data_IF_289295030669
#
_entry.id   IF_289295030669
#
_cell.length_a   1.000
_cell.length_b   1.000
_cell.length_c   1.000
_cell.angle_alpha   90.00
_cell.angle_beta   90.00
_cell.angle_gamma   90.00
#
_symmetry.space_group_name_H-M   'P 1'
#
loop_
_entity.id
_entity.type
_entity.pdbx_description
1 polymer ?
#
# COMPACT_ATOMS: atom_id res chain seq x y z
N UNK A 1 21.05 0.80 6.95
CA UNK A 1 21.30 -0.51 7.45
C UNK A 1 19.40 -0.58 7.37
N UNK A 2 18.95 -2.05 6.90
CA UNK A 2 17.63 -2.61 6.50
C UNK A 2 17.05 -2.49 7.55
N UNK A 3 15.84 -2.18 8.01
CA UNK A 3 15.31 -1.70 9.25
C UNK A 3 14.67 -3.64 9.57
N UNK A 4 14.71 -4.44 8.67
CA UNK A 4 14.00 -5.66 8.39
C UNK A 4 15.10 -7.10 7.99
N UNK A 5 14.97 -7.88 7.84
CA UNK A 5 15.83 -8.98 7.92
C UNK A 5 15.82 -9.35 6.67
N UNK A 6 16.42 -8.86 5.29
CA UNK A 6 16.20 -9.31 4.04
C UNK A 6 16.37 -10.71 3.57
N UNK A 7 16.95 -11.80 4.39
CA UNK A 7 17.01 -13.20 4.46
C UNK A 7 15.78 -13.87 4.55
N UNK A 8 14.45 -13.33 4.51
CA UNK A 8 13.71 -13.88 5.21
C UNK A 8 12.78 -13.52 3.76
N UNK A 9 12.00 -14.31 3.47
CA UNK A 9 11.09 -14.37 2.24
C UNK A 9 9.59 -14.22 2.92
N UNK A 10 9.23 -13.09 2.98
CA UNK A 10 7.87 -12.83 3.41
C UNK A 10 6.50 -12.95 2.21
N UNK A 11 5.20 -13.01 3.15
CA UNK A 11 3.91 -12.68 2.60
C UNK A 11 3.13 -11.96 3.53
N UNK A 12 2.67 -10.77 3.00
CA UNK A 12 2.18 -9.61 4.05
C UNK A 12 0.80 -9.97 3.54
N UNK A 13 0.05 -9.40 4.31
CA UNK A 13 -1.70 -8.84 4.12
C UNK A 13 -1.38 -7.07 4.26
N UNK A 14 -3.14 -6.70 4.06
CA UNK A 14 -3.35 -5.32 3.88
C UNK A 14 -4.48 -5.03 4.89
N UNK A 15 -4.03 -3.88 5.75
CA UNK A 15 -5.21 -3.25 6.44
C UNK A 15 -5.93 -4.07 7.47
N UNK A 16 -6.62 -4.77 7.08
CA UNK A 16 -7.49 -4.89 8.32
C UNK A 16 -7.52 -6.45 8.56
N UNK A 17 -7.73 -7.18 9.80
CA UNK A 17 -7.42 -8.43 10.46
C UNK A 17 -8.92 -8.89 10.74
N UNK A 18 -9.41 -9.84 10.55
CA UNK A 18 -10.83 -10.61 10.31
C UNK A 18 -10.72 -11.60 11.54
N UNK A 19 -12.19 -12.13 12.04
CA UNK A 19 -12.10 -12.77 12.59
C UNK A 19 -12.53 -14.49 11.31
N UNK A 20 -12.38 -15.10 12.68
CA UNK A 20 -12.74 -16.49 12.21
C UNK A 20 -13.67 -16.53 11.08
N UNK A 21 -14.64 -15.64 10.88
CA UNK A 21 -16.22 -15.32 10.21
C UNK A 21 -16.07 -14.71 9.14
N UNK A 22 -14.85 -14.01 9.17
CA UNK A 22 -14.40 -12.99 8.11
C UNK A 22 -14.86 -11.61 8.38
N UNK A 23 -15.39 -11.40 9.59
CA UNK A 23 -15.71 -10.26 10.56
C UNK A 23 -14.43 -9.05 10.94
N UNK A 24 -14.25 -7.48 10.44
CA UNK A 24 -13.42 -7.50 11.01
C UNK A 24 -13.46 -7.08 12.49
N UNK A 25 -12.17 -7.50 13.35
CA UNK A 25 -12.14 -7.50 14.01
C UNK A 25 -12.21 -6.68 15.24
N UNK A 26 -12.68 -5.97 15.93
CA UNK A 26 -13.81 -5.10 16.45
C UNK A 26 -12.41 -4.25 16.66
N UNK A 27 -11.46 -4.65 17.96
CA UNK A 27 -10.27 -4.19 18.89
C UNK A 27 -9.24 -3.79 17.59
N UNK A 28 -9.08 -4.39 16.80
CA UNK A 28 -7.78 -4.27 16.31
C UNK A 28 -7.91 -3.68 14.60
N UNK A 29 -8.70 -3.30 14.29
CA UNK A 29 -9.06 -2.32 13.01
C UNK A 29 -9.35 -0.94 13.59
N UNK A 30 -9.11 -0.01 12.64
CA UNK A 30 -8.71 1.66 12.51
C UNK A 30 -10.41 2.05 12.71
N UNK A 31 -10.94 2.65 13.15
CA UNK A 31 -12.21 3.80 12.75
C UNK A 31 -11.78 4.82 11.78
N UNK A 32 -12.68 5.04 11.26
CA UNK A 32 -12.58 6.65 10.14
C UNK A 32 -14.17 7.11 10.35
N UNK A 33 -14.05 8.70 9.76
CA UNK A 33 -15.22 9.52 9.83
C UNK A 33 -15.45 9.86 8.52
N UNK A 34 -16.25 10.79 8.35
CA UNK A 34 -16.42 11.43 6.94
C UNK A 34 -16.14 12.67 7.24
N UNK A 35 -16.23 13.82 6.61
CA UNK A 35 -16.14 14.96 6.33
C UNK A 35 -17.70 15.27 6.68
N UNK A 36 -18.42 14.98 5.50
CA UNK A 36 -19.80 15.60 5.62
C UNK A 36 -20.65 15.44 7.34
N UNK A 37 -19.87 13.87 8.36
CA UNK A 37 -20.11 14.04 9.60
C UNK A 37 -19.50 14.60 10.59
N UNK A 38 -18.37 14.99 10.17
CA UNK A 38 -17.92 16.42 10.96
C UNK A 38 -18.39 17.54 10.67
N UNK A 39 -18.52 17.99 9.88
CA UNK A 39 -19.31 19.54 9.46
C UNK A 39 -20.59 19.79 10.00
N UNK A 40 -21.32 18.63 10.43
CA UNK A 40 -22.56 18.90 11.16
C UNK A 40 -22.18 19.03 12.71
N UNK A 41 -21.17 18.43 13.14
CA UNK A 41 -20.78 19.15 14.61
C UNK A 41 -20.65 20.65 15.33
N UNK A 42 -20.66 20.66 16.38
CA UNK A 42 -20.35 21.78 17.22
C UNK A 42 -18.19 21.23 16.97
N UNK A 43 -18.12 22.93 17.01
CA UNK A 43 -16.30 22.64 17.45
C UNK A 43 -15.94 21.92 18.57
N UNK A 44 -16.51 21.68 19.71
CA UNK A 44 -16.31 20.94 20.55
C UNK A 44 -16.64 19.52 20.23
N UNK A 45 -17.45 18.99 19.75
CA UNK A 45 -17.87 18.10 19.22
C UNK A 45 -16.63 17.24 17.74
N UNK A 46 -16.51 18.31 16.79
CA UNK A 46 -15.49 18.18 16.43
C UNK A 46 -14.09 17.56 16.84
N UNK A 47 -13.77 18.43 17.81
CA UNK A 47 -12.60 17.97 18.43
C UNK A 47 -12.45 16.39 19.47
N UNK A 48 -13.42 16.70 19.88
CA UNK A 48 -14.14 14.99 20.45
C UNK A 48 -13.85 13.85 20.14
N UNK A 49 -14.42 13.76 18.89
CA UNK A 49 -14.73 12.99 18.14
C UNK A 49 -13.39 12.59 17.41
N UNK A 50 -12.51 13.70 16.88
CA UNK A 50 -11.14 13.48 16.16
C UNK A 50 -10.17 13.07 17.53
N UNK A 51 -10.00 13.63 18.57
CA UNK A 51 -9.63 13.16 19.42
C UNK A 51 -10.33 11.26 20.19
N UNK A 52 -11.38 11.16 19.89
CA UNK A 52 -11.69 9.11 20.07
C UNK A 52 -10.92 8.52 19.16
N UNK A 53 -11.14 9.04 17.84
CA UNK A 53 -10.56 8.29 16.59
C UNK A 53 -9.05 8.41 16.92
N UNK A 54 -8.42 9.31 16.67
CA UNK A 54 -6.97 9.39 17.34
C UNK A 54 -6.47 7.87 18.48
N UNK A 55 -7.35 8.37 19.41
CA UNK A 55 -6.72 7.56 20.55
C UNK A 55 -7.17 5.64 20.11
N UNK A 56 -8.31 5.49 19.38
CA UNK A 56 -8.71 4.41 18.85
C UNK A 56 -7.69 3.90 17.92
N UNK A 57 -7.37 4.14 17.06
CA UNK A 57 -6.86 3.99 15.96
C UNK A 57 -4.98 3.54 16.29
N UNK A 58 -4.64 4.87 17.00
CA UNK A 58 -3.21 4.57 17.38
C UNK A 58 -3.35 3.08 18.47
N UNK A 59 -4.15 2.99 19.30
CA UNK A 59 -4.11 1.87 20.11
C UNK A 59 -4.46 0.49 19.33
N UNK A 60 -5.69 0.60 18.31
CA UNK A 60 -5.74 -0.34 17.01
C UNK A 60 -4.36 -0.70 16.81
N UNK A 61 -2.99 0.15 15.56
CA UNK A 61 -2.34 -0.04 15.12
C UNK A 61 -1.22 -0.48 16.12
N UNK A 62 -1.09 -0.15 17.30
CA UNK A 62 -0.46 -1.37 18.03
C UNK A 62 -0.64 -2.40 18.60
N UNK A 63 -1.86 -2.45 18.51
CA UNK A 63 -2.51 -4.22 18.81
C UNK A 63 -2.45 -5.08 17.69
N UNK A 64 -2.71 -4.45 16.44
CA UNK A 64 -2.18 -5.05 14.75
C UNK A 64 -0.79 -5.62 15.22
N UNK A 65 0.09 -4.96 15.58
CA UNK A 65 1.76 -5.18 15.87
C UNK A 65 1.77 -6.43 16.73
N UNK A 66 1.10 -5.97 17.36
CA UNK A 66 1.17 -7.19 18.56
C UNK A 66 0.71 -8.62 18.03
N UNK A 67 -0.34 -8.42 17.28
CA UNK A 67 -0.95 -9.50 16.36
C UNK A 67 0.42 -10.20 15.31
N UNK A 68 0.70 -9.49 14.94
CA UNK A 68 1.46 -9.65 13.59
C UNK A 68 2.99 -10.12 14.08
N UNK A 69 2.97 -9.55 15.16
CA UNK A 69 4.68 -10.07 15.87
C UNK A 69 4.64 -11.92 16.49
N UNK A 70 3.08 -12.47 16.42
CA UNK A 70 2.61 -13.67 16.70
C UNK A 70 2.52 -14.52 16.07
N UNK A 71 2.14 -14.08 14.63
CA UNK A 71 2.74 -15.07 13.15
C UNK A 71 4.17 -15.39 13.16
N UNK A 72 4.30 -16.71 12.53
CA UNK A 72 5.46 -16.97 11.90
C UNK A 72 6.63 -15.69 11.11
N UNK A 73 7.97 -15.59 11.40
CA UNK A 73 8.57 -14.43 11.03
C UNK A 73 7.96 -14.11 9.04
N UNK A 74 7.93 -15.39 8.62
CA UNK A 74 7.91 -14.77 6.84
C UNK A 74 6.44 -14.88 6.92
N UNK A 75 5.77 -14.56 7.80
CA UNK A 75 4.35 -13.70 7.41
C UNK A 75 4.22 -12.34 8.10
N UNK A 76 5.24 -11.51 8.69
CA UNK A 76 6.04 -10.69 9.42
C UNK A 76 5.30 -9.60 8.17
N UNK A 77 4.84 -8.89 7.64
CA UNK A 77 4.70 -7.70 6.76
C UNK A 77 3.00 -7.23 6.47
N UNK A 78 3.23 -6.05 7.07
CA UNK A 78 1.80 -5.81 7.26
C UNK A 78 2.08 -4.42 6.83
N UNK A 79 0.90 -4.22 5.37
CA UNK A 79 0.27 -2.83 5.01
C UNK A 79 -0.39 -2.08 6.26
N UNK A 80 -0.27 -1.03 6.65
CA UNK A 80 -1.07 0.21 7.59
C UNK A 80 -1.97 0.76 6.85
N UNK A 81 -3.13 0.96 7.11
CA UNK A 81 -4.50 1.80 6.27
C UNK A 81 -3.54 3.12 6.27
N UNK A 82 -4.06 4.11 5.48
CA UNK A 82 -4.20 5.28 5.13
C UNK A 82 -4.92 5.76 6.09
N UNK A 83 -6.75 5.40 6.34
CA UNK A 83 -6.92 6.12 7.60
C UNK A 83 -6.85 6.15 8.94
N UNK A 84 -5.10 6.00 9.49
CA UNK A 84 -4.84 6.00 10.57
C UNK A 84 -5.29 7.35 11.68
N UNK A 85 -5.04 8.49 10.86
CA UNK A 85 -5.69 9.67 11.39
C UNK A 85 -6.46 10.72 10.63
N UNK A 86 -7.34 9.92 10.69
CA UNK A 86 -8.90 10.55 9.67
C UNK A 86 -8.78 12.03 9.21
N UNK A 87 -9.04 12.60 8.32
CA UNK A 87 -9.25 13.72 7.80
C UNK A 87 -7.94 14.65 8.60
N UNK A 88 -6.59 14.67 7.89
CA UNK A 88 -5.74 15.22 8.36
C UNK A 88 -5.23 15.52 7.15
N UNK A 89 -5.35 15.45 6.04
CA UNK A 89 -5.35 16.44 4.76
C UNK A 89 -6.04 17.00 4.64
N UNK A 90 -7.34 17.85 5.26
CA UNK A 90 -8.34 18.33 4.86
C UNK A 90 -8.31 19.73 5.75
N UNK A 91 -8.43 20.83 4.80
CA UNK A 91 -7.87 21.80 5.27
C UNK A 91 -8.81 22.49 6.80
N UNK A 92 -10.18 21.95 7.11
CA UNK A 92 -10.56 22.56 8.17
C UNK A 92 -10.62 21.72 9.25
N UNK A 93 -9.73 20.21 9.12
CA UNK A 93 -9.56 19.70 10.27
C UNK A 93 -7.87 19.24 10.97
N UNK A 94 -6.93 19.52 9.33
CA UNK A 94 -5.56 19.69 9.87
C UNK A 94 -5.28 20.78 11.01
N UNK A 95 -5.64 21.70 11.15
CA UNK A 95 -5.01 22.15 12.23
C UNK A 95 -5.22 21.68 13.80
N UNK A 96 -6.34 20.36 13.98
CA UNK A 96 -6.46 19.43 15.15
C UNK A 96 -5.05 18.70 15.28
N UNK A 97 -4.44 18.29 13.80
CA UNK A 97 -3.51 17.85 14.08
C UNK A 97 -1.77 18.34 14.24
N UNK A 98 -2.04 19.89 14.18
CA UNK A 98 -1.02 20.21 14.52
C UNK A 98 -0.88 21.05 16.16
N UNK A 99 -2.05 20.78 16.79
CA UNK A 99 -1.48 21.16 18.68
C UNK A 99 -0.83 20.45 19.19
N UNK A 100 0.13 21.01 19.44
CA UNK A 100 1.13 20.61 20.54
C UNK A 100 0.68 18.93 21.63
N UNK A 101 -0.44 18.86 21.72
CA UNK A 101 -0.29 17.99 22.28
C UNK A 101 -0.85 16.83 21.82
N UNK A 102 -1.47 16.69 20.37
CA UNK A 102 -2.00 15.98 19.63
C UNK A 102 -0.94 15.63 18.90
N UNK A 103 -0.06 16.44 18.55
CA UNK A 103 1.51 16.35 18.53
C UNK A 103 2.42 15.17 18.91
N UNK A 104 2.26 15.56 20.21
CA UNK A 104 2.91 14.93 21.29
C UNK A 104 2.62 12.98 21.64
N UNK A 105 1.55 13.34 21.64
CA UNK A 105 0.94 11.89 21.65
C UNK A 105 1.29 11.05 20.07
N UNK A 106 0.90 11.75 18.98
CA UNK A 106 1.12 10.91 17.99
C UNK A 106 2.50 10.11 18.26
N UNK A 107 3.87 11.74 18.31
CA UNK A 107 4.95 11.19 17.99
C UNK A 107 5.50 9.75 19.07
N UNK A 108 5.11 10.20 20.35
CA UNK A 108 5.50 8.89 21.54
C UNK A 108 4.46 7.92 21.16
N UNK A 109 3.69 7.80 20.27
CA UNK A 109 2.87 6.17 20.20
C UNK A 109 2.93 6.18 18.88
N UNK A 110 3.37 6.61 17.93
CA UNK A 110 4.11 6.10 16.65
C UNK A 110 5.60 5.79 16.65
N UNK A 111 6.10 6.83 17.17
CA UNK A 111 7.94 6.32 18.14
C UNK A 111 8.04 4.67 18.40
N UNK A 112 6.99 4.57 19.40
CA UNK A 112 6.68 2.99 19.82
C UNK A 112 6.23 1.90 19.34
N UNK A 113 5.36 1.95 18.22
CA UNK A 113 5.10 1.26 17.28
C UNK A 113 6.11 1.30 16.51
N UNK A 114 6.80 2.01 16.11
CA UNK A 114 8.16 1.70 15.21
C UNK A 114 9.22 1.17 15.39
N UNK A 115 9.57 1.33 16.84
CA UNK A 115 10.69 0.64 17.78
C UNK A 115 10.02 -0.72 17.77
N UNK A 116 8.61 -1.19 18.33
CA UNK A 116 7.97 -2.83 18.41
C UNK A 116 8.49 -3.21 16.95
N UNK A 117 7.87 -3.04 15.92
CA UNK A 117 8.34 -3.50 14.64
C UNK A 117 9.49 -3.55 14.30
N UNK A 118 10.38 -2.57 15.00
CA UNK A 118 12.13 -3.00 14.17
C UNK A 118 12.42 -4.48 15.10
N UNK A 119 12.10 -4.73 16.52
CA UNK A 119 12.32 -5.52 17.44
C UNK A 119 11.73 -6.28 17.12
N UNK A 120 10.55 -6.73 16.61
CA UNK A 120 9.40 -8.11 16.19
C UNK A 120 10.14 -8.24 14.93
N UNK A 121 11.03 -7.39 13.65
CA UNK A 121 11.11 -7.66 12.54
C UNK A 121 10.11 -7.96 11.60
N UNK A 122 9.41 -6.66 11.79
CA UNK A 122 7.84 -6.27 10.96
C UNK A 122 8.42 -5.78 9.96
N UNK A 123 8.25 -6.07 8.60
CA UNK A 123 8.54 -4.86 7.52
C UNK A 123 6.92 -4.48 7.23
N UNK A 124 7.16 -2.91 6.99
CA UNK A 124 5.78 -2.43 7.55
C UNK A 124 5.56 -1.83 6.18
N UNK A 125 4.38 -1.14 5.49
CA UNK A 125 4.27 -0.41 4.27
C UNK A 125 3.03 0.58 5.16
N UNK A 126 3.19 1.06 3.65
CA UNK A 126 1.75 2.30 3.18
C UNK A 126 1.22 2.49 1.57
N UNK A 127 0.20 2.42 1.18
CA UNK A 127 -0.50 2.38 0.09
C UNK A 127 -1.51 3.60 0.23
N UNK A 128 -1.21 4.94 -0.48
CA UNK A 128 -2.19 5.82 -0.12
C UNK A 128 -3.52 5.67 -0.90
N UNK A 129 -4.69 5.94 -0.57
CA UNK A 129 -5.67 5.35 -1.89
C UNK A 129 -5.94 6.31 -3.56
N UNK A 130 -6.62 5.30 -4.01
CA UNK A 130 -6.43 5.40 -5.35
C UNK A 130 -6.86 6.78 -5.86
N UNK A 131 -6.84 8.11 -4.71
CA UNK A 131 -7.03 9.34 -5.24
C UNK A 131 -6.03 10.11 -5.05
N UNK A 132 -4.56 9.69 -4.70
CA UNK A 132 -3.43 10.19 -4.67
C UNK A 132 -2.57 9.75 -6.03
N UNK A 133 -2.90 10.60 -7.24
CA UNK A 133 -2.52 10.96 -8.22
C UNK A 133 -1.60 11.50 -8.63
N UNK A 134 -0.47 11.36 -8.46
CA UNK A 134 1.01 12.36 -8.70
C UNK A 134 0.95 12.69 -10.56
N UNK A 135 0.89 11.75 -11.15
CA UNK A 135 0.95 12.13 -12.30
C UNK A 135 -0.64 12.63 -13.23
N UNK A 136 -1.40 13.12 -12.29
CA UNK A 136 -2.17 14.40 -13.23
C UNK A 136 -2.22 14.93 -13.67
N UNK A 137 -2.76 15.56 -14.75
CA UNK A 137 -2.80 16.18 -15.77
C UNK A 137 -3.48 17.94 -15.05
N UNK A 138 -4.07 17.68 -13.77
CA UNK A 138 -4.87 18.85 -13.35
C UNK A 138 -3.85 18.77 -11.68
N UNK A 139 -3.51 20.47 -11.87
CA UNK A 139 -2.23 20.82 -11.03
C UNK A 139 -2.74 20.52 -9.23
N UNK A 140 -4.17 20.71 -9.45
CA UNK A 140 -5.03 20.78 -7.97
C UNK A 140 -5.16 19.20 -7.66
N UNK A 141 -5.16 18.23 -8.51
CA UNK A 141 -4.94 17.19 -7.63
C UNK A 141 -3.23 16.46 -7.46
N UNK A 142 -2.46 17.26 -8.11
CA UNK A 142 -1.05 16.87 -7.92
C UNK A 142 -0.97 17.72 -6.67
N UNK A 143 -1.74 18.84 -6.25
CA UNK A 143 -1.42 19.49 -4.88
C UNK A 143 -1.89 18.60 -3.69
N UNK A 144 -3.01 17.90 -3.77
CA UNK A 144 -3.29 17.54 -2.73
C UNK A 144 -3.08 15.78 -2.58
N UNK A 145 -2.47 15.43 -4.09
CA UNK A 145 -1.42 13.72 -3.75
C UNK A 145 -0.37 13.92 -3.14
N UNK A 146 0.17 15.19 -3.69
CA UNK A 146 1.35 15.42 -2.46
C UNK A 146 1.33 15.75 -1.30
N UNK A 147 0.64 16.45 -1.00
CA UNK A 147 -0.28 16.58 0.56
C UNK A 147 -0.58 15.35 1.04
N UNK A 148 -1.32 14.13 0.22
CA UNK A 148 -1.58 12.89 1.03
C UNK A 148 -0.33 12.29 1.37
N UNK A 149 0.51 12.20 0.28
CA UNK A 149 1.90 11.24 0.33
C UNK A 149 2.66 12.14 1.31
N UNK A 150 2.80 12.98 1.56
CA UNK A 150 3.63 14.36 2.70
C UNK A 150 2.87 13.27 4.13
N UNK A 151 1.33 13.11 4.00
CA UNK A 151 0.80 12.63 5.09
C UNK A 151 1.42 11.64 5.26
N UNK A 152 1.22 10.35 4.23
CA UNK A 152 2.18 9.12 4.42
C UNK A 152 3.96 9.65 5.33
N UNK A 153 4.45 10.56 4.92
CA UNK A 153 6.10 10.43 4.90
C UNK A 153 5.85 11.26 6.76
N UNK A 154 5.08 11.78 6.85
CA UNK A 154 5.20 12.04 8.38
C UNK A 154 4.71 11.33 9.17
N UNK A 155 3.67 10.11 9.14
CA UNK A 155 3.70 9.18 9.66
C UNK A 155 4.88 8.16 9.63
N UNK A 156 5.57 8.48 8.57
CA UNK A 156 6.49 6.97 8.37
C UNK A 156 7.99 7.35 9.06
N UNK A 157 8.09 9.26 9.27
CA UNK A 157 9.04 9.91 10.13
C UNK A 157 8.93 9.85 11.77
N UNK A 158 7.75 9.82 12.06
CA UNK A 158 6.94 9.37 13.67
C UNK A 158 7.29 8.14 14.00
N UNK A 159 7.39 6.86 13.13
CA UNK A 159 8.00 6.08 13.48
C UNK A 159 9.51 5.57 13.47
N UNK A 160 10.14 6.67 12.81
CA UNK A 160 11.20 6.71 13.06
C UNK A 160 12.24 6.13 11.69
N UNK A 161 11.53 6.08 10.92
CA UNK A 161 12.04 5.38 9.26
C UNK A 161 11.50 7.06 8.46
N UNK A 162 12.44 6.41 7.14
CA UNK A 162 12.10 7.47 5.76
C UNK A 162 13.76 7.84 6.15
N UNK A 163 14.52 7.24 6.23
CA UNK A 163 16.11 8.18 6.44
C UNK A 163 17.16 7.59 5.62
N UNK A 164 16.65 6.03 5.21
CA UNK A 164 17.22 5.43 4.18
C UNK A 164 16.45 5.13 2.88
N UNK A 165 17.15 4.93 1.92
CA UNK A 165 16.17 4.72 1.02
C UNK A 165 15.57 3.09 1.17
N UNK A 166 14.10 2.90 1.23
CA UNK A 166 13.39 1.65 1.07
C UNK A 166 13.72 1.36 2.58
N UNK A 167 14.11 2.25 3.86
CA UNK A 167 14.33 1.79 5.07
C UNK A 167 12.30 1.63 5.58
N UNK A 168 11.38 1.73 4.89
CA UNK A 168 9.93 1.62 4.39
C UNK A 168 9.47 2.19 3.04
N UNK A 169 8.31 1.44 3.16
CA UNK A 169 7.55 1.30 1.59
C UNK A 169 6.37 2.22 2.13
N UNK A 170 6.12 3.26 0.98
CA UNK A 170 4.57 3.50 0.63
C UNK A 170 4.46 3.72 -1.05
N UNK A 171 3.68 2.89 -1.30
CA UNK A 171 3.19 2.73 -2.62
C UNK A 171 1.87 3.58 -2.93
N UNK A 172 2.27 4.12 -4.94
CA UNK A 172 1.37 4.59 -5.07
C UNK A 172 1.43 3.75 -6.78
N UNK A 173 0.29 4.12 -7.35
CA UNK A 173 0.38 3.26 -9.02
C UNK A 173 0.84 4.51 -9.88
N UNK A 174 1.81 4.03 -11.16
CA UNK A 174 1.81 5.32 -11.79
C UNK A 174 0.26 5.88 -12.67
N UNK A 175 -0.43 6.46 -11.96
CA UNK A 175 -1.46 7.12 -12.71
C UNK A 175 -1.43 8.38 -13.00
N UNK A 176 -2.62 9.05 -13.39
CA UNK A 176 -2.86 10.31 -14.03
C UNK A 176 -2.18 10.19 -15.89
N UNK A 177 -3.01 11.14 -16.30
CA UNK A 177 -2.41 11.51 -18.01
C UNK A 177 -1.09 11.40 -18.32
N UNK A 178 -0.29 12.04 -17.30
CA UNK A 178 1.25 13.00 -17.21
C UNK A 178 1.81 11.50 -17.18
N UNK A 179 1.26 10.33 -16.83
CA UNK A 179 2.29 8.98 -16.50
C UNK A 179 4.25 8.95 -15.65
N UNK A 180 4.92 8.65 -16.21
CA UNK A 180 5.80 8.45 -15.82
C UNK A 180 7.16 10.05 -15.76
N UNK A 181 6.50 10.85 -16.56
CA UNK A 181 7.21 12.25 -16.79
C UNK A 181 6.79 13.09 -15.54
N UNK A 182 5.24 12.63 -15.85
CA UNK A 182 4.29 13.38 -14.08
C UNK A 182 4.80 12.92 -12.58
N UNK A 183 5.41 11.44 -12.85
CA UNK A 183 6.00 11.25 -11.85
C UNK A 183 7.37 11.67 -11.02
N UNK A 184 8.25 11.80 -12.63
CA UNK A 184 9.37 12.55 -12.00
C UNK A 184 9.61 14.07 -11.43
N UNK A 185 8.23 14.61 -12.28
CA UNK A 185 7.81 15.95 -11.58
C UNK A 185 8.00 16.21 -10.17
N UNK A 186 6.86 15.34 -9.65
CA UNK A 186 6.07 15.36 -8.17
C UNK A 186 7.35 14.51 -7.49
N UNK A 187 8.18 13.31 -8.05
CA UNK A 187 9.26 13.62 -6.96
C UNK A 187 10.32 14.79 -6.50
N UNK A 188 10.16 15.60 -7.90
CA UNK A 188 11.41 17.02 -7.33
C UNK A 188 10.77 17.80 -6.37
N UNK A 189 9.45 17.45 -5.86
CA UNK A 189 8.84 18.40 -5.00
C UNK A 189 8.22 17.79 -3.61
N UNK A 190 8.76 16.30 -3.68
CA UNK A 190 8.58 15.36 -2.62
C UNK A 190 9.55 15.95 -1.35
N UNK A 191 9.28 15.62 0.00
CA UNK A 191 10.65 15.56 0.52
C UNK A 191 11.49 14.58 0.82
N UNK A 192 12.71 14.30 1.23
CA UNK A 192 13.54 13.50 1.45
C UNK A 192 13.10 11.96 2.01
N UNK A 193 11.95 12.18 3.15
CA UNK A 193 11.82 10.84 3.62
C UNK A 193 10.37 10.46 2.43
N UNK A 194 9.54 11.18 2.28
CA UNK A 194 8.70 10.83 0.84
C UNK A 194 9.76 9.91 0.11
N UNK A 195 10.71 10.74 -0.71
CA UNK A 195 11.33 10.50 -1.87
C UNK A 195 12.03 9.07 -1.35
N UNK A 196 12.72 8.52 -0.03
CA UNK A 196 13.16 7.67 0.25
C UNK A 196 12.24 6.36 0.53
N UNK A 197 11.01 6.63 0.34
CA UNK A 197 10.42 5.67 0.52
C UNK A 197 8.79 5.60 -0.16
N UNK A 198 8.92 6.35 -1.34
CA UNK A 198 7.98 6.44 -2.46
C UNK A 198 8.60 4.82 -3.11
N UNK A 199 7.64 4.17 -3.31
CA UNK A 199 7.33 3.15 -4.83
C UNK A 199 6.17 3.05 -5.52
N UNK A 200 6.93 2.48 -6.64
CA UNK A 200 5.58 3.01 -8.08
C UNK A 200 5.21 1.58 -8.51
N UNK A 201 3.90 1.17 -8.72
CA UNK A 201 3.42 0.25 -8.89
C UNK A 201 2.74 0.61 -10.54
N UNK A 202 3.01 -0.81 -11.15
CA UNK A 202 2.22 -0.87 -12.63
C UNK A 202 0.46 -1.02 -12.61
N UNK A 203 0.15 -0.29 -13.36
CA UNK A 203 -1.42 -0.17 -13.25
C UNK A 203 -1.98 -0.87 -14.41
N UNK A 204 -3.16 -1.24 -14.59
CA UNK A 204 -3.59 -2.18 -14.98
C UNK A 204 -4.22 -1.89 -16.22
N UNK A 205 -4.17 -0.38 -16.88
CA UNK A 205 -4.80 0.18 -17.84
C UNK A 205 -3.65 0.57 -18.62
N UNK A 206 -3.65 1.85 -18.58
CA UNK A 206 -2.63 2.82 -19.05
C UNK A 206 -1.57 2.77 -19.27
N UNK A 207 -0.69 3.03 -18.14
CA UNK A 207 0.35 2.79 -17.58
C UNK A 207 0.98 1.44 -16.49
N UNK A 208 1.02 0.34 -18.19
CA UNK A 208 2.00 -0.63 -17.17
C UNK A 208 2.90 -0.89 -17.13
N UNK A 209 3.57 -1.86 -17.33
CA UNK A 209 5.06 -2.60 -16.45
C UNK A 209 5.87 -1.65 -17.07
N UNK A 210 6.02 -1.62 -18.66
CA UNK A 210 6.75 -1.07 -19.86
C UNK A 210 7.27 0.76 -19.21
N UNK A 211 6.18 1.29 -18.92
CA UNK A 211 5.84 2.65 -18.42
C UNK A 211 6.37 2.81 -17.31
N UNK A 212 5.75 1.72 -16.42
CA UNK A 212 6.99 2.04 -14.81
C UNK A 212 8.34 1.58 -14.53
N UNK A 213 8.87 0.88 -15.92
CA UNK A 213 10.24 0.77 -15.82
C UNK A 213 11.11 2.08 -16.80
N UNK A 214 10.54 2.87 -17.00
CA UNK A 214 10.94 3.98 -17.18
C UNK A 214 11.78 5.34 -16.04
N UNK A 215 11.34 4.65 -14.70
CA UNK A 215 11.47 5.20 -13.31
C UNK A 215 12.68 4.59 -12.60
N UNK A 216 13.01 3.34 -13.09
CA UNK A 216 14.01 2.56 -12.49
C UNK A 216 14.92 3.64 -12.03
N UNK A 217 15.93 4.11 -12.48
CA UNK A 217 16.58 5.22 -12.00
C UNK A 217 16.07 6.01 -11.04
N UNK A 218 15.04 6.52 -10.41
CA UNK A 218 14.12 7.72 -9.82
C UNK A 218 13.84 6.96 -8.64
N UNK A 219 12.89 6.07 -8.62
CA UNK A 219 12.49 5.01 -7.11
C UNK A 219 12.33 3.96 -7.75
N UNK A 220 12.54 3.36 -6.23
CA UNK A 220 12.07 1.74 -6.10
C UNK A 220 10.69 1.29 -7.48
N UNK A 221 10.61 0.15 -8.17
CA UNK A 221 9.32 0.02 -8.57
C UNK A 221 8.41 -1.96 -8.25
N UNK A 222 6.87 -1.53 -8.00
CA UNK A 222 6.40 -2.39 -7.72
C UNK A 222 5.80 -3.58 -8.65
N UNK A 223 5.68 -4.37 -8.91
CA UNK A 223 5.24 -5.30 -10.02
C UNK A 223 4.06 -5.71 -9.02
N UNK A 224 2.89 -5.49 -9.72
CA UNK A 224 1.55 -6.13 -9.50
C UNK A 224 1.28 -6.71 -10.44
N UNK A 225 1.16 -8.10 -9.83
CA UNK A 225 1.39 -9.21 -11.24
C UNK A 225 -0.02 -9.61 -11.65
N UNK A 226 -1.18 -9.36 -10.98
CA UNK A 226 -2.46 -9.15 -11.44
C UNK A 226 -2.79 -7.76 -12.35
N UNK A 227 -2.31 -6.54 -11.93
CA UNK A 227 -2.20 -5.96 -12.73
C UNK A 227 -1.31 -5.73 -14.28
N UNK A 228 0.01 -6.78 -14.28
CA UNK A 228 0.49 -7.08 -15.31
C UNK A 228 -0.21 -7.95 -16.06
N UNK A 229 -1.03 -8.76 -15.51
CA UNK A 229 -1.95 -9.99 -16.29
C UNK A 229 -3.33 -9.30 -16.85
N UNK A 230 -3.60 -8.27 -16.11
CA UNK A 230 -4.82 -7.69 -16.75
C UNK A 230 -4.83 -6.63 -18.07
N UNK A 231 -3.46 -5.88 -17.88
CA UNK A 231 -2.77 -5.14 -18.80
C UNK A 231 -2.22 -5.95 -19.84
N UNK A 232 -1.74 -6.71 -19.83
CA UNK A 232 -0.98 -7.34 -21.36
C UNK A 232 -0.93 -9.05 -21.48
N UNK A 233 -1.85 -9.60 -20.41
CA UNK A 233 -2.48 -11.04 -20.82
C UNK A 233 -1.80 -11.77 -20.36
N UNK A 234 -0.28 -11.66 -19.99
CA UNK A 234 0.82 -12.73 -19.79
C UNK A 234 0.71 -12.67 -18.53
N UNK A 235 1.50 -13.96 -17.93
CA UNK A 235 1.99 -14.51 -16.80
C UNK A 235 3.49 -14.39 -16.42
N UNK A 236 4.10 -13.36 -16.41
CA UNK A 236 5.45 -13.17 -16.03
C UNK A 236 6.06 -13.65 -15.19
N UNK A 237 7.10 -13.78 -15.55
CA UNK A 237 8.04 -15.10 -14.63
C UNK A 237 9.12 -14.24 -14.16
N UNK A 238 9.86 -14.95 -12.77
CA UNK A 238 11.06 -14.28 -12.18
C UNK A 238 12.35 -13.76 -13.04
N UNK A 239 12.25 -15.12 -14.14
CA UNK A 239 13.48 -14.76 -15.16
C UNK A 239 13.06 -13.51 -15.86
N UNK A 240 12.32 -13.15 -16.45
CA UNK A 240 11.96 -12.12 -17.40
C UNK A 240 12.65 -10.91 -16.72
N UNK A 241 13.72 -10.01 -17.59
CA UNK A 241 14.05 -8.89 -18.30
C UNK A 241 13.47 -7.99 -17.48
N UNK A 242 12.47 -7.63 -17.50
CA UNK A 242 11.72 -6.57 -16.87
C UNK A 242 11.44 -6.74 -15.22
N UNK A 243 11.48 -8.21 -14.43
CA UNK A 243 11.08 -7.91 -13.65
C UNK A 243 12.95 -8.12 -12.84
N UNK A 244 13.79 -8.38 -13.26
CA UNK A 244 15.08 -8.20 -13.05
C UNK A 244 15.07 -6.71 -12.74
N UNK A 245 14.71 -5.87 -13.73
CA UNK A 245 15.03 -3.96 -13.61
C UNK A 245 13.99 -3.63 -12.68
N UNK A 246 13.00 -4.27 -12.31
CA UNK A 246 12.34 -4.27 -11.01
C UNK A 246 13.23 -4.69 -9.86
N UNK A 247 13.81 -5.33 -9.93
CA UNK A 247 14.31 -5.98 -8.58
C UNK A 247 15.38 -4.73 -8.34
N UNK A 248 16.50 -4.41 -9.26
CA UNK A 248 17.60 -3.15 -9.64
C UNK A 248 17.01 -2.21 -9.17
N UNK A 249 15.92 -1.60 -9.43
CA UNK A 249 15.56 -0.46 -8.69
C UNK A 249 15.08 -0.71 -7.11
N UNK A 250 15.34 -1.21 -6.49
CA UNK A 250 15.21 -1.51 -5.41
C UNK A 250 16.69 -1.28 -4.61
N UNK A 251 18.07 -1.25 -5.57
CA UNK A 251 19.47 -0.80 -5.07
C UNK A 251 20.04 -1.50 -3.46
N UNK A 252 19.59 -3.14 -4.02
CA UNK A 252 19.98 -3.96 -3.08
C UNK A 252 18.95 -4.29 -1.70
N UNK A 253 17.95 -3.48 -1.58
CA UNK A 253 17.26 -3.44 -0.82
C UNK A 253 16.02 -5.08 -1.26
N UNK A 254 15.39 -5.54 -0.37
CA UNK A 254 14.67 -6.88 -0.91
C UNK A 254 13.29 -6.15 -1.74
N UNK A 255 12.85 -6.89 -2.90
CA UNK A 255 11.81 -6.12 -3.32
C UNK A 255 10.27 -6.61 -2.91
N UNK A 256 9.53 -5.72 -3.22
CA UNK A 256 7.94 -6.16 -3.09
C UNK A 256 7.63 -6.13 -4.52
N UNK A 257 6.50 -7.44 -4.38
CA UNK A 257 5.29 -7.45 -4.84
C UNK A 257 3.87 -7.64 -4.64
N UNK A 258 3.33 -7.16 -5.75
CA UNK A 258 1.56 -7.00 -5.27
C UNK A 258 0.72 -8.58 -5.37
N UNK A 259 0.25 -9.24 -4.99
CA UNK A 259 -0.75 -10.25 -5.92
C UNK A 259 -2.17 -9.82 -5.61
N UNK A 260 -2.53 -9.71 -6.05
CA UNK A 260 -4.51 -10.08 -6.05
C UNK A 260 -4.81 -11.17 -6.59
N UNK A 261 -5.91 -11.37 -6.66
CA UNK A 261 -6.58 -12.37 -8.13
C UNK A 261 -8.03 -12.13 -8.42
N UNK A 262 -8.52 -12.13 -9.30
CA UNK A 262 -10.29 -11.44 -10.03
C UNK A 262 -10.88 -12.16 -8.84
N UNK A 263 -12.11 -11.82 -8.61
CA UNK A 263 -13.26 -12.29 -7.75
C UNK A 263 -13.62 -13.71 -8.64
N UNK A 264 -14.18 -14.76 -7.47
CA UNK A 264 -14.44 -16.06 -7.60
C UNK A 264 -15.99 -15.52 -8.22
N UNK A 265 -17.03 -14.46 -7.75
CA UNK A 265 -18.39 -14.55 -8.21
C UNK A 265 -17.93 -14.11 -9.60
N UNK A 266 -17.18 -13.31 -10.04
CA UNK A 266 -17.16 -12.46 -11.54
C UNK A 266 -16.49 -13.52 -12.34
N UNK A 267 -15.74 -14.86 -12.04
CA UNK A 267 -15.39 -15.79 -13.25
C UNK A 267 -16.16 -17.05 -12.43
N UNK A 268 -17.40 -17.02 -12.51
CA UNK A 268 -18.07 -18.39 -11.87
C UNK A 268 -17.48 -19.75 -12.43
N UNK A 269 -17.18 -20.76 -11.61
CA UNK A 269 -17.38 -21.86 -12.07
C UNK A 269 -15.94 -22.34 -12.82
N UNK A 270 -14.91 -21.16 -12.75
CA UNK A 270 -13.38 -21.57 -13.09
C UNK A 270 -12.94 -22.43 -12.41
N UNK A 271 -11.85 -23.22 -12.93
CA UNK A 271 -11.15 -24.39 -11.98
C UNK A 271 -10.22 -23.49 -11.38
N UNK A 272 -10.13 -23.76 -9.65
CA UNK A 272 -8.97 -23.08 -9.04
C UNK A 272 -7.73 -23.58 -9.44
N UNK A 273 -7.17 -24.50 -10.02
CA UNK A 273 -6.46 -25.44 -10.38
C UNK A 273 -5.85 -25.12 -11.47
N UNK A 274 -6.24 -23.85 -12.65
CA UNK A 274 -6.43 -23.57 -13.71
C UNK A 274 -6.10 -22.20 -13.72
N UNK A 275 -5.12 -21.63 -14.24
CA UNK A 275 -4.42 -19.86 -14.48
C UNK A 275 -5.67 -19.56 -15.43
N UNK A 276 -6.09 -18.38 -15.19
CA UNK A 276 -7.28 -17.67 -16.09
C UNK A 276 -6.76 -17.12 -17.41
N UNK A 277 -7.40 -17.42 -18.53
CA UNK A 277 -6.78 -17.42 -19.56
C UNK A 277 -7.26 -15.95 -19.95
N UNK A 278 -6.83 -14.46 -20.01
CA UNK A 278 -7.67 -13.31 -20.34
C UNK A 278 -8.24 -13.21 -21.48
N UNK A 279 -7.57 -13.98 -22.72
CA UNK A 279 -8.10 -14.04 -23.88
C UNK A 279 -9.09 -14.73 -24.21
N UNK A 280 -9.36 -15.71 -23.67
CA UNK A 280 -10.89 -16.76 -22.96
C UNK A 280 -11.39 -15.71 -22.44
N UNK A 281 -11.67 -15.02 -21.33
CA UNK A 281 -12.29 -14.62 -20.60
C UNK A 281 -12.60 -13.19 -21.29
N UNK A 282 -12.21 -12.51 -22.30
CA UNK A 282 -12.97 -11.21 -22.85
C UNK A 282 -13.60 -12.27 -24.41
N UNK A 283 -13.70 -13.26 -25.02
CA UNK A 283 -14.10 -13.55 -25.54
C UNK A 283 -15.51 -14.12 -25.09
N UNK A 284 -15.54 -14.46 -23.91
CA UNK A 284 -16.67 -14.81 -22.97
C UNK A 284 -17.87 -13.68 -22.58
N UNK A 285 -17.09 -12.43 -23.00
CA UNK A 285 -17.35 -10.97 -22.29
C UNK A 285 -17.74 -10.73 -21.48
N UNK A 286 -16.17 -10.58 -20.84
CA UNK A 286 -15.62 -10.73 -19.79
C UNK A 286 -14.60 -8.96 -19.83
N UNK A 287 -14.77 -7.67 -19.48
CA UNK A 287 -14.26 -6.61 -19.23
C UNK A 287 -13.36 -6.63 -18.54
N UNK A 288 -12.28 -5.85 -19.27
CA UNK A 288 -10.74 -5.50 -17.96
C UNK A 288 -11.33 -5.18 -16.34
N UNK A 289 -12.27 -3.86 -16.68
CA UNK A 289 -13.18 -3.48 -15.53
C UNK A 289 -13.70 -4.34 -14.32
N UNK A 290 -14.17 -5.13 -14.77
CA UNK A 290 -14.82 -6.43 -14.25
C UNK A 290 -13.63 -7.35 -13.36
N UNK A 291 -12.86 -7.62 -14.31
CA UNK A 291 -11.54 -8.76 -13.65
C UNK A 291 -10.47 -8.19 -13.15
N UNK A 292 -10.36 -6.97 -12.76
CA UNK A 292 -9.36 -6.00 -12.16
C UNK A 292 -10.00 -6.25 -10.27
N UNK A 293 -11.25 -6.28 -10.16
CA UNK A 293 -11.46 -6.35 -8.81
C UNK A 293 -11.31 -7.57 -7.84
N UNK A 294 -10.84 -7.14 -7.05
CA UNK A 294 -10.13 -8.05 -5.85
C UNK A 294 -10.74 -9.15 -5.05
N UNK A 295 -10.33 -10.18 -5.03
CA UNK A 295 -11.08 -11.53 -4.38
C UNK A 295 -10.79 -10.72 -2.88
N UNK A 296 -11.23 -11.18 -1.87
CA UNK A 296 -11.06 -10.98 -0.74
C UNK A 296 -9.89 -12.32 -0.04
N UNK A 297 -10.07 -13.49 -1.24
CA UNK A 297 -9.22 -14.47 -1.01
C UNK A 297 -8.48 -14.98 -1.88
N UNK A 298 -6.92 -15.93 -1.94
CA UNK A 298 -6.48 -16.37 -2.64
C UNK A 298 -7.04 -18.03 -3.20
N UNK A 299 -8.12 -17.83 -3.37
CA UNK A 299 -8.67 -18.28 -4.12
C UNK A 299 -8.35 -20.13 -4.87
N UNK A 300 -7.52 -19.01 -6.17
CA UNK A 300 -7.07 -19.78 -7.11
C UNK A 300 -6.05 -19.74 -7.11
N UNK A 301 -5.36 -21.44 -6.67
CA UNK A 301 -4.26 -22.32 -6.37
C UNK A 301 -2.98 -22.44 -7.24
N UNK A 302 -3.55 -22.08 -8.60
CA UNK A 302 -2.75 -22.42 -10.13
C UNK A 302 -1.84 -20.26 -10.15
N UNK A 303 -2.99 -19.62 -9.39
CA UNK A 303 -2.46 -18.03 -9.23
C UNK A 303 -1.68 -18.05 -8.20
N UNK A 304 -1.63 -18.82 -7.32
CA UNK A 304 -0.49 -18.82 -6.18
C UNK A 304 0.48 -19.15 -6.14
N UNK A 305 0.42 -20.41 -6.80
CA UNK A 305 1.49 -21.64 -7.06
C UNK A 305 2.66 -20.43 -8.36
N UNK A 306 1.86 -19.55 -9.38
CA UNK A 306 2.47 -18.47 -9.99
C UNK A 306 3.20 -17.61 -8.98
N UNK A 307 2.77 -16.73 -7.59
CA UNK A 307 2.77 -15.87 -7.56
C UNK A 307 4.37 -16.15 -6.77
N UNK A 308 4.24 -17.55 -5.82
CA UNK A 308 5.47 -18.06 -5.30
C UNK A 308 6.71 -18.39 -5.58
N UNK A 309 6.45 -18.31 -6.83
CA UNK A 309 7.54 -18.64 -8.00
C UNK A 309 8.44 -16.99 -7.90
N UNK A 310 8.33 -16.08 -7.29
CA UNK A 310 8.53 -14.80 -6.86
C UNK A 310 8.77 -14.80 -5.34
N UNK A 311 8.72 -15.57 -5.21
CA UNK A 311 9.05 -15.37 -3.35
C UNK A 311 10.28 -15.87 -3.03
N UNK A 312 11.74 -16.37 -3.89
CA UNK A 312 12.72 -15.98 -3.74
C UNK A 312 14.21 -14.67 -4.19
N UNK A 313 12.68 -14.22 -4.72
CA UNK A 313 13.51 -12.35 -5.22
C UNK A 313 12.84 -11.49 -4.31
N UNK A 314 11.66 -11.95 -4.04
CA UNK A 314 10.69 -10.20 -3.96
C UNK A 314 9.80 -11.55 -2.96
N UNK A 315 9.61 -10.61 -1.72
CA UNK A 315 8.30 -10.66 -0.53
C UNK A 315 7.16 -9.91 -1.56
N UNK A 316 6.01 -10.94 -1.18
CA UNK A 316 4.64 -10.69 -1.35
C UNK A 316 3.67 -9.91 -0.63
N UNK A 317 3.01 -8.99 -1.30
CA UNK A 317 1.76 -8.41 -0.50
C UNK A 317 0.67 -8.45 -0.87
N UNK A 318 -0.23 -9.54 -0.33
CA UNK A 318 -1.78 -10.26 -0.38
C UNK A 318 -2.62 -8.72 -0.24
N UNK A 319 -3.53 -8.62 -1.43
CA UNK A 319 -4.25 -6.80 -1.92
C UNK A 319 -5.55 -7.41 -1.66
#
# INVERSE_FOLDING_TARGET
MTTFNQNINRIGFACKIQTEHDLAHPDLNTKSTTITYLARQTQDGQQSKLWGLLDHNLNAFYRQLKWVAKQPHNQRMFRITSDLLPAYTHDDYMPFYFQSDVVAKIEAHLGMCGDFARENDIRLSFHPGQFCVLASDNPGIVENSITEFEYHADLIRYMGYGRTFQDFKCNVHVGGKQGPDGIKRALQRLSPEARNTLTIENAEFTWGLDASLELVDNCALVLDIHHHWINAGEYITPQDDRFKRVCDSWRGVRPVIHLSTSREDVIVDHDPKVRPDLQQLKAMGFTSAKLRAHSDYCWNSAVNDWALTFSPYADIMVE
#
